data_IF_294494761144
#
_entry.id   IF_294494761144
#
_cell.length_a   1.000
_cell.length_b   1.000
_cell.length_c   1.000
_cell.angle_alpha   90.00
_cell.angle_beta   90.00
_cell.angle_gamma   90.00
#
_symmetry.space_group_name_H-M   'P 1'
#
loop_
_entity.id
_entity.type
_entity.pdbx_description
1 polymer ?
#
# COMPACT_ATOMS: atom_id res chain seq x y z
N UNK A 1 -3.01 -5.81 5.16
CA UNK A 1 -3.25 -5.25 6.50
C UNK A 1 -4.10 -3.89 5.47
N UNK A 2 -5.62 -3.89 6.11
CA UNK A 2 -6.47 -2.93 5.66
C UNK A 2 -6.25 -1.05 5.87
N UNK A 3 -6.12 -0.22 5.44
CA UNK A 3 -6.66 1.19 6.41
C UNK A 3 -7.61 2.03 6.10
N UNK A 4 -7.99 2.69 6.43
CA UNK A 4 -8.15 4.33 6.11
C UNK A 4 -7.56 4.37 5.57
N UNK A 5 -8.56 4.58 3.62
CA UNK A 5 -7.92 5.66 2.73
C UNK A 5 -9.14 5.76 1.89
N UNK A 6 -8.85 7.14 1.32
CA UNK A 6 -9.49 8.01 0.60
C UNK A 6 -9.97 7.58 -0.67
N UNK A 7 -11.23 7.11 -0.88
CA UNK A 7 -11.45 6.49 -1.95
C UNK A 7 -11.96 7.69 -3.09
N UNK A 8 -11.93 8.23 -4.66
CA UNK A 8 -12.13 9.30 -5.26
C UNK A 8 -13.57 9.13 -5.70
N UNK A 9 -14.22 7.48 -6.09
CA UNK A 9 -14.64 7.83 -6.87
C UNK A 9 -16.39 7.58 -5.77
N UNK A 10 -16.43 7.30 -4.24
CA UNK A 10 -16.79 7.56 -3.35
C UNK A 10 -17.04 8.31 -3.04
N UNK A 11 -15.98 9.85 -2.84
CA UNK A 11 -15.74 10.45 -2.41
C UNK A 11 -14.99 10.66 -0.24
N UNK A 12 -15.15 9.63 -0.23
CA UNK A 12 -15.27 9.33 1.18
C UNK A 12 -13.97 8.33 1.83
N UNK A 13 -13.86 8.30 2.70
CA UNK A 13 -12.88 6.97 3.54
C UNK A 13 -13.22 6.00 3.96
N UNK A 14 -12.67 4.68 3.51
CA UNK A 14 -13.13 3.76 3.25
C UNK A 14 -11.94 2.27 3.79
N UNK A 15 -12.30 1.46 4.58
CA UNK A 15 -11.67 0.29 4.85
C UNK A 15 -10.85 -0.37 3.84
N UNK A 16 -9.56 -0.13 3.00
CA UNK A 16 -9.33 -0.66 1.57
C UNK A 16 -8.12 -1.45 2.04
N UNK A 17 -8.09 -2.54 1.44
CA UNK A 17 -6.77 -3.27 1.41
C UNK A 17 -6.01 -2.96 0.89
N UNK A 18 -4.49 -3.41 0.55
CA UNK A 18 -3.22 -2.88 -0.16
C UNK A 18 -3.29 -2.99 -1.50
N UNK A 19 -4.59 -4.25 -1.99
CA UNK A 19 -4.50 -4.59 -3.45
C UNK A 19 -5.99 -3.92 -4.05
N UNK A 20 -6.61 -3.02 -3.06
CA UNK A 20 -8.00 -2.27 -3.63
C UNK A 20 -9.07 -3.01 -3.14
N UNK A 21 -8.78 -4.05 -2.19
CA UNK A 21 -9.99 -4.41 -1.76
C UNK A 21 -11.05 -3.80 -0.55
N UNK A 22 -12.20 -3.22 -0.80
CA UNK A 22 -12.83 -3.18 0.08
C UNK A 22 -13.55 -3.66 1.69
N UNK A 23 -13.28 -3.50 2.33
CA UNK A 23 -13.10 -4.98 3.17
C UNK A 23 -15.39 -4.53 3.67
N UNK A 24 -15.49 -3.48 3.39
CA UNK A 24 -17.18 -3.14 4.10
C UNK A 24 -17.93 -3.77 3.56
N UNK A 25 -17.10 -3.60 1.84
CA UNK A 25 -18.26 -3.14 0.47
C UNK A 25 -18.12 -4.34 -0.16
N UNK A 26 -17.04 -5.31 -0.11
CA UNK A 26 -17.02 -6.64 -0.28
C UNK A 26 -16.53 -6.28 -1.88
N UNK A 27 -15.99 -5.30 -2.74
CA UNK A 27 -15.89 -4.84 -4.08
C UNK A 27 -14.75 -4.15 -4.15
N UNK A 28 -13.92 -4.04 -5.47
CA UNK A 28 -12.46 -3.26 -5.71
C UNK A 28 -12.83 -2.06 -5.72
N UNK A 29 -12.10 -1.31 -4.75
CA UNK A 29 -12.00 0.59 -5.51
C UNK A 29 -10.69 0.69 -6.44
N UNK A 30 -11.08 0.88 -7.37
CA UNK A 30 -10.00 1.37 -8.43
C UNK A 30 -9.37 2.55 -8.04
N UNK A 31 -10.07 3.47 -7.73
CA UNK A 31 -9.56 5.04 -8.04
C UNK A 31 -9.42 5.73 -5.97
N UNK A 32 -8.48 5.17 -5.37
CA UNK A 32 -8.38 5.19 -4.39
C UNK A 32 -6.77 6.05 -3.64
N UNK A 33 -6.44 6.31 -2.53
CA UNK A 33 -5.72 6.95 -2.46
C UNK A 33 -3.73 6.51 -1.88
N UNK A 34 -3.35 5.51 -3.04
CA UNK A 34 -2.79 4.20 -2.71
C UNK A 34 -1.40 4.97 -2.18
N UNK A 35 -1.05 5.89 -2.34
CA UNK A 35 0.24 7.20 -1.92
C UNK A 35 0.80 6.29 -0.86
N UNK A 36 0.48 5.81 0.62
CA UNK A 36 1.21 5.76 1.70
C UNK A 36 1.56 4.03 1.42
N UNK A 37 1.24 3.47 0.58
CA UNK A 37 1.22 1.84 0.53
C UNK A 37 2.02 1.85 -0.84
N UNK A 38 2.71 2.51 -1.92
CA UNK A 38 3.40 2.74 -2.94
C UNK A 38 5.05 3.10 -1.83
N UNK A 39 4.60 4.49 -1.20
CA UNK A 39 5.62 4.69 -0.35
C UNK A 39 6.04 3.58 0.35
N UNK A 40 6.02 2.47 1.17
CA UNK A 40 6.09 1.74 1.93
C UNK A 40 6.45 0.53 1.30
N UNK A 41 6.00 0.33 0.32
CA UNK A 41 7.01 -0.31 -0.67
C UNK A 41 8.63 -0.16 -1.36
N UNK A 42 8.50 1.35 -1.49
CA UNK A 42 9.83 1.69 -2.19
C UNK A 42 11.11 1.47 -0.52
N UNK A 43 10.17 1.74 0.30
CA UNK A 43 10.88 1.80 1.48
C UNK A 43 11.82 0.52 1.61
N UNK A 44 10.85 -0.87 1.79
CA UNK A 44 11.13 -1.48 2.04
C UNK A 44 11.98 -2.75 0.70
N UNK A 45 11.62 -2.00 -0.26
CA UNK A 45 12.61 -2.30 -1.76
C UNK A 45 14.08 -1.24 -1.34
N UNK A 46 13.92 -0.56 -0.96
CA UNK A 46 15.35 0.25 -0.70
C UNK A 46 16.18 -0.68 0.97
N UNK A 47 15.36 -0.83 1.84
CA UNK A 47 15.98 -1.60 2.51
C UNK A 47 16.01 -3.32 2.77
N UNK A 48 15.49 -3.76 1.58
CA UNK A 48 15.96 -4.87 1.08
C UNK A 48 17.31 -4.49 0.55
N UNK A 49 17.51 -3.64 -0.45
CA UNK A 49 18.87 -3.74 -1.30
C UNK A 49 20.01 -3.12 -0.36
N UNK A 50 19.53 -2.44 0.86
CA UNK A 50 20.68 -2.09 1.46
C UNK A 50 20.83 -3.50 2.20
N UNK A 51 20.23 -4.05 2.70
CA UNK A 51 20.32 -5.45 3.77
C UNK A 51 21.08 -6.04 2.50
N UNK A 52 20.86 -6.65 1.33
CA UNK A 52 21.59 -7.49 0.15
C UNK A 52 23.35 -6.87 0.15
N UNK A 53 23.13 -5.60 -0.20
CA UNK A 53 24.26 -4.50 -0.72
C UNK A 53 25.09 -4.92 0.56
N UNK A 54 25.00 -4.93 1.75
CA UNK A 54 25.82 -5.17 2.93
C UNK A 54 26.70 -6.80 3.05
N UNK A 55 25.28 -7.47 2.84
CA UNK A 55 25.43 -8.88 3.01
C UNK A 55 26.28 -9.34 1.89
N UNK A 56 26.66 -8.83 0.70
CA UNK A 56 27.62 -9.42 -0.41
C UNK A 56 28.76 -9.07 -0.01
N UNK A 57 29.35 -8.35 1.41
CA UNK A 57 29.93 -7.82 0.84
C UNK A 57 31.19 -8.53 2.23
N UNK A 58 30.67 -9.79 2.83
CA UNK A 58 31.83 -10.78 3.25
C UNK A 58 31.52 -11.98 2.77
#
# INVERSE_FOLDING_TARGET
MAKWVFNYDSGDYEYIENDGFQIDHGDYAYNWDDSEYRRAEERRREEDRMWRGNNDQY
#
